data_IF_990962346608
#
_entry.id   IF_990962346608
#
_cell.length_a   1.000
_cell.length_b   1.000
_cell.length_c   1.000
_cell.angle_alpha   90.00
_cell.angle_beta   90.00
_cell.angle_gamma   90.00
#
_symmetry.space_group_name_H-M   'P 1'
#
loop_
_entity.id
_entity.type
_entity.pdbx_description
1 polymer ?
#
# COMPACT_ATOMS: atom_id res chain seq x y z
N UNK A 1 15.42 3.07 -13.59
CA UNK A 1 14.72 1.98 -13.45
C UNK A 1 14.15 1.59 -14.23
N UNK A 2 13.42 0.73 -15.09
CA UNK A 2 12.11 0.15 -15.90
C UNK A 2 11.04 0.56 -15.39
N UNK A 3 10.20 1.46 -15.00
CA UNK A 3 8.83 1.11 -14.69
C UNK A 3 8.43 0.23 -15.49
N UNK A 4 8.20 -0.97 -15.23
CA UNK A 4 7.21 -2.11 -15.91
C UNK A 4 5.61 -1.61 -15.96
N UNK A 5 5.18 -1.33 -17.40
CA UNK A 5 3.76 -0.78 -17.65
C UNK A 5 2.92 -1.74 -16.27
N UNK A 6 2.37 -1.28 -15.92
CA UNK A 6 1.43 -1.86 -14.96
C UNK A 6 -0.33 -2.35 -16.08
N UNK A 7 -0.12 -3.83 -16.20
CA UNK A 7 -1.11 -4.47 -17.23
C UNK A 7 -1.82 -5.07 -16.21
N UNK A 8 -2.97 -5.90 -16.62
CA UNK A 8 -4.15 -6.39 -16.05
C UNK A 8 -3.42 -8.15 -15.60
N UNK A 9 -2.27 -8.11 -16.25
CA UNK A 9 -1.64 -9.46 -16.30
C UNK A 9 -0.43 -8.90 -15.30
N UNK A 10 0.00 -7.51 -14.99
CA UNK A 10 1.25 -7.82 -14.43
C UNK A 10 0.75 -6.99 -13.15
N UNK A 11 -0.68 -6.43 -12.60
CA UNK A 11 -0.90 -6.04 -11.20
C UNK A 11 0.00 -6.79 -9.99
N UNK A 12 0.68 -6.21 -9.15
CA UNK A 12 0.43 -6.61 -8.07
C UNK A 12 -0.36 -6.51 -7.42
N UNK A 13 -0.44 -7.75 -6.82
CA UNK A 13 -1.25 -8.29 -5.48
C UNK A 13 -0.34 -7.42 -3.69
N UNK A 14 -1.79 -7.85 -2.85
CA UNK A 14 -1.24 -7.44 -1.42
C UNK A 14 0.20 -8.34 -0.99
N UNK A 15 -0.09 -10.00 -1.88
CA UNK A 15 0.57 -10.79 -0.70
C UNK A 15 2.22 -10.76 -1.67
N UNK A 16 2.29 -10.32 -2.78
CA UNK A 16 3.32 -10.29 -3.26
C UNK A 16 4.79 -8.99 -2.14
N UNK A 17 4.23 -8.55 -1.38
CA UNK A 17 4.90 -7.80 -0.46
C UNK A 17 4.50 -7.83 1.02
N UNK A 18 4.36 -9.40 1.29
CA UNK A 18 3.78 -9.98 2.33
C UNK A 18 6.01 -9.99 3.19
N UNK A 19 6.15 -9.78 3.70
CA UNK A 19 7.49 -9.70 4.44
C UNK A 19 7.43 -10.57 6.05
N UNK A 20 8.53 -10.54 6.85
CA UNK A 20 8.91 -11.36 7.48
C UNK A 20 8.05 -10.99 8.85
N UNK A 21 8.25 -8.94 8.53
CA UNK A 21 7.71 -8.04 9.97
C UNK A 21 6.35 -7.59 9.54
N UNK A 22 5.84 -7.89 7.92
CA UNK A 22 4.26 -7.35 7.67
C UNK A 22 3.77 -7.91 6.51
N UNK A 23 2.72 -8.01 6.96
CA UNK A 23 1.53 -8.35 6.01
C UNK A 23 1.06 -7.25 5.03
N UNK A 24 1.14 -7.79 3.57
CA UNK A 24 0.44 -6.73 2.58
C UNK A 24 -0.88 -6.82 2.83
N UNK A 25 -2.11 -5.72 3.16
CA UNK A 25 -3.20 -5.70 3.23
C UNK A 25 -3.66 -5.17 2.07
N UNK A 26 -2.94 -3.76 1.35
CA UNK A 26 -3.77 -3.67 0.38
C UNK A 26 -2.65 -3.34 -0.90
N UNK A 27 -2.46 -3.44 -1.97
CA UNK A 27 -1.84 -2.16 -3.04
C UNK A 27 -2.68 -1.64 -4.09
N UNK A 28 -2.30 -0.69 -4.36
CA UNK A 28 -2.80 0.39 -5.31
C UNK A 28 -1.84 0.60 -6.57
N UNK A 29 -1.85 -0.08 -7.54
CA UNK A 29 -1.16 -0.32 -8.54
C UNK A 29 -1.58 1.20 -9.59
N UNK A 30 -0.41 1.89 -9.89
CA UNK A 30 -0.44 2.97 -10.78
C UNK A 30 0.44 3.34 -11.77
N UNK A 31 -0.62 3.90 -12.51
CA UNK A 31 -0.08 3.50 -14.05
C UNK A 31 1.39 4.80 -14.36
N UNK A 32 2.76 3.67 -14.78
CA UNK A 32 3.58 4.44 -14.88
C UNK A 32 4.53 4.87 -13.18
N UNK A 33 3.87 4.47 -12.59
CA UNK A 33 4.76 5.09 -11.22
C UNK A 33 4.57 3.61 -10.13
N UNK A 34 5.13 3.84 -9.50
CA UNK A 34 5.65 2.58 -8.16
C UNK A 34 4.10 2.47 -7.27
N UNK A 35 3.42 1.40 -7.19
CA UNK A 35 2.56 1.15 -6.32
C UNK A 35 2.52 1.39 -4.88
N UNK A 36 1.11 1.96 -4.49
CA UNK A 36 1.00 2.49 -2.74
C UNK A 36 1.13 0.92 -2.06
N UNK A 37 1.26 0.75 -1.11
CA UNK A 37 1.05 -0.58 -0.39
C UNK A 37 0.49 -0.02 1.28
N UNK A 38 -0.17 -0.91 1.75
CA UNK A 38 -0.86 -0.61 2.60
C UNK A 38 -0.71 -1.95 3.59
N UNK A 39 0.02 -2.18 4.62
CA UNK A 39 1.07 -3.02 5.54
C UNK A 39 0.77 -3.21 6.85
N UNK A 40 0.39 -4.47 7.30
CA UNK A 40 -0.04 -4.32 8.54
C UNK A 40 1.19 -5.15 9.41
N UNK A 41 1.64 -4.55 10.38
CA UNK A 41 2.86 -5.06 11.77
C UNK A 41 2.20 -6.66 11.72
N UNK A 42 2.99 -7.39 11.99
CA UNK A 42 3.22 -9.45 12.22
C UNK A 42 2.91 -9.55 13.85
N UNK A 43 4.04 -8.69 14.64
CA UNK A 43 4.34 -8.34 15.59
C UNK A 43 3.59 -7.38 17.01
N UNK A 44 3.29 -6.53 16.62
CA UNK A 44 2.59 -5.65 17.37
C UNK A 44 1.50 -5.93 17.93
N UNK A 45 1.08 -5.32 19.14
CA UNK A 45 -0.40 -5.42 19.78
C UNK A 45 -0.68 -4.25 20.40
N UNK A 46 -1.81 -3.73 19.59
CA UNK A 46 -2.54 -3.54 19.05
C UNK A 46 -1.71 -3.35 17.69
N UNK A 47 -2.33 -4.09 16.38
CA UNK A 47 -1.21 -3.86 15.38
C UNK A 47 -0.97 -2.27 14.51
N UNK A 48 -0.20 -2.06 14.25
CA UNK A 48 -0.08 -0.83 13.37
C UNK A 48 -0.17 -0.94 11.84
N UNK A 49 -0.52 -0.09 11.37
CA UNK A 49 -0.54 -0.16 9.62
C UNK A 49 0.43 0.99 9.24
N UNK A 50 1.49 0.34 8.03
CA UNK A 50 2.02 1.28 7.16
C UNK A 50 1.65 1.29 6.05
N UNK A 51 1.73 2.77 5.80
CA UNK A 51 1.28 3.05 3.95
C UNK A 51 2.90 3.35 3.46
N UNK A 52 3.55 2.98 2.99
CA UNK A 52 4.78 2.85 1.64
C UNK A 52 4.42 3.72 0.43
N UNK A 53 4.73 4.88 -0.03
CA UNK A 53 3.94 6.07 -0.85
C UNK A 53 5.46 6.14 -1.91
N UNK A 54 5.47 4.77 -2.28
CA UNK A 54 6.59 4.78 -3.59
C UNK A 54 7.92 4.09 -2.84
N UNK A 55 8.90 4.90 -3.18
CA UNK A 55 10.52 4.11 -2.57
C UNK A 55 10.63 4.61 -1.40
N UNK A 56 10.54 5.67 -0.80
CA UNK A 56 10.85 6.45 0.04
C UNK A 56 9.61 7.01 1.55
N UNK A 57 8.77 7.43 0.80
CA UNK A 57 7.63 7.42 2.24
C UNK A 57 7.06 6.31 2.69
N UNK A 58 6.82 6.32 4.11
CA UNK A 58 6.46 5.69 5.02
C UNK A 58 6.08 6.35 6.12
N UNK A 59 4.41 6.17 6.31
CA UNK A 59 3.26 6.83 6.98
C UNK A 59 3.03 5.76 8.35
N UNK A 60 2.88 5.91 9.29
CA UNK A 60 2.60 4.98 10.02
C UNK A 60 1.31 5.33 11.09
N UNK A 61 0.26 4.51 11.46
CA UNK A 61 -0.89 4.70 11.75
C UNK A 61 -1.60 4.03 12.70
N UNK A 62 -2.07 3.87 13.91
CA UNK A 62 -2.47 2.98 14.35
C UNK A 62 -4.01 2.25 14.11
N UNK A 63 -4.54 2.60 13.34
CA UNK A 63 -5.95 1.89 12.72
C UNK A 63 -5.72 2.35 11.22
N UNK A 64 -6.08 1.17 10.42
CA UNK A 64 -6.44 0.67 9.30
C UNK A 64 -6.97 1.73 8.51
N UNK A 65 -8.16 2.20 9.25
CA UNK A 65 -8.90 3.27 8.47
C UNK A 65 -8.00 4.37 8.06
N UNK A 66 -7.48 5.07 9.38
CA UNK A 66 -6.66 6.14 9.10
C UNK A 66 -5.39 6.44 7.59
N UNK A 67 -5.14 5.07 7.79
CA UNK A 67 -4.19 4.35 6.47
C UNK A 67 -5.05 4.56 5.11
N UNK A 68 -6.38 4.20 5.34
CA UNK A 68 -6.90 3.89 4.16
C UNK A 68 -7.17 5.57 3.67
N UNK A 69 -7.61 6.32 4.81
CA UNK A 69 -8.46 8.00 4.50
C UNK A 69 -7.04 8.62 4.37
N UNK A 70 -6.01 8.60 4.53
CA UNK A 70 -4.33 8.97 4.08
C UNK A 70 -4.16 8.35 2.73
N UNK A 71 -4.39 7.58 2.00
CA UNK A 71 -5.02 6.96 0.56
C UNK A 71 -5.38 7.48 -0.28
N UNK A 72 -6.61 8.12 0.21
CA UNK A 72 -7.87 8.53 -0.05
C UNK A 72 -7.59 10.16 -0.24
N UNK A 73 -7.03 10.58 0.33
CA UNK A 73 -6.69 12.54 0.62
C UNK A 73 -5.44 12.35 -0.69
N UNK A 74 -4.44 11.24 -0.25
CA UNK A 74 -3.59 11.51 -1.88
C UNK A 74 -4.31 11.63 -2.99
N UNK A 75 -4.74 11.31 -3.49
CA UNK A 75 -6.02 10.82 -4.38
C UNK A 75 -5.55 9.00 -5.07
N UNK A 76 -4.91 8.36 -4.49
CA UNK A 76 -4.60 6.82 -4.79
C UNK A 76 -5.78 5.81 -4.84
N UNK A 77 -6.62 6.47 -4.25
CA UNK A 77 -8.02 5.37 -4.14
C UNK A 77 -9.33 6.57 -5.04
N UNK A 78 -9.72 5.91 -5.86
CA UNK A 78 -10.86 6.79 -6.29
C UNK A 78 -12.03 7.16 -5.59
N UNK A 79 -12.77 7.37 -5.27
CA UNK A 79 -13.96 7.50 -4.50
C UNK A 79 -14.69 6.85 -5.93
N UNK A 80 -15.09 5.66 -5.77
CA UNK A 80 -16.60 5.31 -6.68
C UNK A 80 -17.69 6.25 -6.25
N UNK A 81 -18.11 7.23 -6.71
CA UNK A 81 -19.28 7.71 -7.59
C UNK A 81 -19.68 7.04 -8.19
#
# INVERSE_FOLDING_TARGET
MRIMDIDENTKFRPIDFDTDRYVGMSVINRKDDAPVLIMMSKSSNPPHYMVMDGMYKQMYYLRYADAVDYCKRMGYIRSRN
#
